data_IF_599709698605
#
_entry.id   IF_599709698605
#
_cell.length_a   1.000
_cell.length_b   1.000
_cell.length_c   1.000
_cell.angle_alpha   90.00
_cell.angle_beta   90.00
_cell.angle_gamma   90.00
#
_symmetry.space_group_name_H-M   'P 1'
#
loop_
_entity.id
_entity.type
_entity.pdbx_description
1 polymer ?
#
# COMPACT_ATOMS: atom_id res chain seq x y z
N UNK A 1 -12.76 -0.85 1.08
CA UNK A 1 -11.33 -0.34 0.84
C UNK A 1 -11.60 0.04 2.29
N UNK A 2 -9.93 -0.32 2.80
CA UNK A 2 -9.72 0.01 4.52
C UNK A 2 -8.35 0.43 4.56
N UNK A 3 -8.30 1.73 5.10
CA UNK A 3 -6.69 2.30 5.17
C UNK A 3 -6.48 2.32 6.60
N UNK A 4 -5.38 1.73 6.99
CA UNK A 4 -4.51 1.76 8.51
C UNK A 4 -3.08 3.24 8.24
N UNK A 5 -3.69 3.88 9.28
CA UNK A 5 -2.67 5.20 9.14
C UNK A 5 -2.16 4.69 10.65
N UNK A 6 -0.47 4.83 10.16
CA UNK A 6 -0.10 5.26 11.36
C UNK A 6 1.42 6.52 11.39
N UNK A 7 0.92 7.07 12.84
CA UNK A 7 1.21 8.41 12.90
C UNK A 7 2.41 8.51 13.11
N UNK A 8 3.68 9.33 13.31
CA UNK A 8 5.19 10.13 13.88
C UNK A 8 5.30 9.89 14.71
N UNK A 9 6.32 10.32 15.64
CA UNK A 9 6.89 10.45 16.83
C UNK A 9 6.06 11.24 17.65
N UNK A 10 5.38 10.97 18.93
CA UNK A 10 4.88 11.18 19.48
C UNK A 10 3.35 11.93 18.90
N UNK A 11 3.52 11.12 17.72
CA UNK A 11 1.99 11.43 17.23
C UNK A 11 0.66 10.79 17.56
N UNK A 12 -0.52 11.15 17.24
CA UNK A 12 -2.04 10.59 17.17
C UNK A 12 -2.72 9.59 16.09
N UNK A 13 -3.47 8.71 16.52
CA UNK A 13 -3.88 8.13 15.48
C UNK A 13 -5.28 8.76 15.06
N UNK A 14 -5.36 9.29 15.37
CA UNK A 14 -6.78 10.55 14.71
C UNK A 14 -6.02 12.20 15.03
N UNK A 15 -5.20 12.29 14.82
CA UNK A 15 -4.48 13.61 14.70
C UNK A 15 -4.63 14.38 13.44
N UNK A 16 -3.80 15.68 12.87
CA UNK A 16 -3.66 16.33 11.87
C UNK A 16 -3.72 15.69 10.68
N UNK A 17 -2.88 14.70 10.10
CA UNK A 17 -2.43 14.22 8.77
C UNK A 17 -3.58 13.11 8.80
N UNK A 18 -4.33 12.57 10.06
CA UNK A 18 -5.31 11.12 10.09
C UNK A 18 -6.86 12.13 9.11
N UNK A 19 -6.95 13.26 9.99
CA UNK A 19 -8.01 14.23 9.34
C UNK A 19 -7.99 14.87 8.49
N UNK A 20 -7.06 15.04 7.46
CA UNK A 20 -6.47 15.04 6.14
C UNK A 20 -6.81 14.09 4.79
N UNK A 21 -6.16 12.89 5.22
CA UNK A 21 -6.10 12.01 4.90
C UNK A 21 -7.58 11.46 4.88
N UNK A 22 -8.42 11.30 5.77
CA UNK A 22 -10.09 11.09 6.09
C UNK A 22 -11.16 11.84 5.13
N UNK A 23 -10.57 13.29 5.10
CA UNK A 23 -11.12 14.45 4.46
C UNK A 23 -11.30 13.84 2.50
N UNK A 24 -10.21 13.58 2.74
CA UNK A 24 -9.77 13.52 0.83
C UNK A 24 -10.26 11.88 0.56
N UNK A 25 -10.93 10.95 1.33
CA UNK A 25 -10.44 9.60 1.07
C UNK A 25 -11.46 9.56 -0.17
N UNK A 26 -11.36 8.30 -1.14
CA UNK A 26 -12.48 8.05 -2.09
C UNK A 26 -13.54 7.38 -1.71
N UNK A 27 -14.83 7.82 -2.66
CA UNK A 27 -15.56 7.31 -1.96
C UNK A 27 -16.21 5.82 -1.57
N UNK A 28 -16.62 5.58 -0.47
CA UNK A 28 -16.69 4.06 0.25
C UNK A 28 -15.40 3.72 0.56
N UNK A 29 -14.21 4.41 1.43
CA UNK A 29 -13.40 4.05 1.81
C UNK A 29 -13.54 4.42 3.42
N UNK A 30 -12.75 3.49 4.31
CA UNK A 30 -12.46 3.69 5.52
C UNK A 30 -10.99 3.77 5.65
N UNK A 31 -11.15 4.82 6.97
CA UNK A 31 -9.40 4.69 7.42
C UNK A 31 -9.51 4.59 9.14
N UNK A 32 -8.77 3.96 9.70
CA UNK A 32 -8.57 3.69 10.86
C UNK A 32 -7.13 4.37 11.42
N UNK A 33 -6.86 4.96 12.28
CA UNK A 33 -5.82 5.46 13.16
C UNK A 33 -5.35 4.02 13.98
N UNK A 34 -4.01 4.23 14.41
CA UNK A 34 -3.61 2.81 15.72
C UNK A 34 -2.84 3.72 16.61
N UNK A 35 -2.62 3.49 17.64
CA UNK A 35 -1.44 4.19 18.57
C UNK A 35 -0.56 3.10 18.58
N UNK A 36 0.58 2.81 18.93
CA UNK A 36 1.45 1.53 18.85
C UNK A 36 3.07 1.70 19.54
N UNK A 37 3.57 1.27 20.52
CA UNK A 37 4.52 1.10 21.07
C UNK A 37 5.99 1.65 20.11
N UNK A 38 5.91 2.78 20.78
CA UNK A 38 7.01 3.71 20.14
C UNK A 38 8.62 3.06 20.76
N UNK A 39 8.56 2.61 21.67
CA UNK A 39 9.96 2.25 22.51
C UNK A 39 10.87 1.18 21.74
N UNK A 40 9.63 0.43 20.94
CA UNK A 40 10.11 -0.82 20.13
C UNK A 40 10.05 -1.24 19.04
N UNK A 41 10.95 -0.56 18.24
CA UNK A 41 10.53 -1.04 16.62
C UNK A 41 10.14 -2.33 16.25
N UNK A 42 10.34 -3.80 16.67
CA UNK A 42 10.19 -5.05 16.23
C UNK A 42 8.55 -4.85 16.75
N UNK A 43 8.47 -5.15 18.26
CA UNK A 43 6.96 -4.69 19.06
C UNK A 43 6.11 -4.11 17.77
N UNK A 44 6.28 -2.90 17.39
CA UNK A 44 5.18 -1.65 16.92
C UNK A 44 4.75 -2.75 15.43
N UNK A 45 6.03 -3.64 14.91
CA UNK A 45 5.69 -3.68 13.80
C UNK A 45 4.81 -5.11 13.66
N UNK A 46 5.08 -5.92 15.09
CA UNK A 46 4.25 -7.28 15.44
C UNK A 46 2.65 -6.18 15.12
N UNK A 47 2.71 -5.23 16.35
CA UNK A 47 1.44 -4.50 16.25
C UNK A 47 0.80 -4.01 15.00
N UNK A 48 1.37 -3.83 14.26
CA UNK A 48 0.77 -2.66 13.35
C UNK A 48 0.04 -4.55 12.08
N UNK A 49 0.87 -5.31 12.22
CA UNK A 49 0.45 -6.64 11.46
C UNK A 49 -0.66 -7.13 12.04
N UNK A 50 -0.54 -7.47 13.66
CA UNK A 50 -2.43 -8.10 13.65
C UNK A 50 -3.47 -6.99 13.47
N UNK A 51 -3.23 -5.93 13.37
CA UNK A 51 -4.24 -4.59 13.30
C UNK A 51 -5.14 -4.81 12.25
N UNK A 52 -3.56 -5.24 11.00
CA UNK A 52 -4.11 -5.31 9.73
C UNK A 52 -4.79 -6.06 9.59
N UNK A 53 -4.51 -7.84 9.98
CA UNK A 53 -5.17 -8.69 10.15
C UNK A 53 -6.61 -8.69 10.91
N UNK A 54 -6.66 -8.18 12.01
CA UNK A 54 -7.97 -8.12 12.42
C UNK A 54 -8.75 -7.51 12.01
N UNK A 55 -8.16 -5.99 11.33
CA UNK A 55 -9.00 -4.98 10.85
C UNK A 55 -9.77 -5.04 9.16
N UNK A 56 -8.93 -6.35 9.07
CA UNK A 56 -8.79 -6.81 7.00
C UNK A 56 -8.66 -5.34 6.45
N UNK A 57 -7.06 -4.78 6.85
CA UNK A 57 -6.55 -3.54 6.21
C UNK A 57 -6.08 -3.72 4.69
N UNK A 58 -6.63 -3.01 3.65
CA UNK A 58 -5.97 -3.33 2.51
C UNK A 58 -5.00 -2.05 2.39
N UNK A 59 -4.88 -1.37 2.34
CA UNK A 59 -3.64 -0.35 2.28
C UNK A 59 -3.37 0.15 3.79
N UNK A 60 -2.13 0.59 3.87
CA UNK A 60 -0.87 1.20 4.80
C UNK A 60 -0.29 2.48 4.46
N UNK A 61 -1.04 3.41 5.17
CA UNK A 61 -0.26 4.92 4.87
C UNK A 61 0.21 5.51 6.60
N UNK A 62 1.69 5.96 6.46
CA UNK A 62 1.94 6.52 7.45
C UNK A 62 3.26 7.65 6.90
N UNK A 63 3.53 8.47 8.38
CA UNK A 63 4.31 9.62 7.97
C UNK A 63 5.23 10.16 9.40
N UNK A 64 6.44 10.19 8.82
CA UNK A 64 7.26 10.62 9.75
C UNK A 64 8.12 9.29 9.73
N UNK A 65 7.90 9.28 11.45
CA UNK A 65 8.19 7.78 12.32
C UNK A 65 7.66 6.29 11.57
N UNK A 66 6.20 7.13 11.77
CA UNK A 66 5.49 5.95 10.95
C UNK A 66 5.29 5.78 9.57
N UNK A 67 5.78 5.91 8.70
CA UNK A 67 6.57 6.43 7.46
C UNK A 67 7.62 4.82 7.49
N UNK A 68 8.39 5.19 8.65
CA UNK A 68 9.38 4.28 8.69
C UNK A 68 8.58 2.91 8.39
N UNK A 69 7.91 3.04 9.59
CA UNK A 69 7.15 1.18 10.25
C UNK A 69 6.46 0.71 9.16
N UNK A 70 5.43 1.50 7.74
CA UNK A 70 4.83 1.37 6.79
C UNK A 70 5.86 0.97 6.02
N UNK A 71 6.56 1.20 5.62
CA UNK A 71 7.79 0.88 4.70
C UNK A 71 8.15 -0.36 5.00
N UNK A 72 8.87 -0.67 5.93
CA UNK A 72 8.90 -2.27 6.69
C UNK A 72 7.87 -3.26 7.16
N UNK A 73 6.68 -2.50 6.60
CA UNK A 73 5.73 -3.78 7.04
C UNK A 73 5.28 -4.39 5.93
N UNK A 74 5.25 -5.84 5.28
CA UNK A 74 5.77 -6.27 4.27
C UNK A 74 4.36 -7.32 3.65
N UNK A 75 3.84 -7.63 2.55
CA UNK A 75 2.46 -8.09 1.86
C UNK A 75 1.38 -7.37 1.86
N UNK A 76 1.47 -6.05 1.93
CA UNK A 76 0.32 -5.15 1.43
C UNK A 76 1.14 -3.86 1.04
N UNK A 77 -0.22 -3.41 0.59
CA UNK A 77 -0.02 -1.96 -0.15
C UNK A 77 0.58 -1.04 0.87
N UNK A 78 1.21 0.09 0.46
CA UNK A 78 2.02 1.07 1.00
C UNK A 78 2.30 2.37 0.64
N UNK A 79 2.08 3.32 1.42
CA UNK A 79 2.30 4.78 1.17
C UNK A 79 2.95 5.32 2.10
N UNK A 80 4.31 5.71 2.11
CA UNK A 80 4.96 6.52 3.37
C UNK A 80 5.23 7.95 2.80
N UNK A 81 5.05 8.57 3.63
CA UNK A 81 4.88 10.45 3.53
C UNK A 81 5.93 11.25 4.40
N UNK A 82 7.03 11.18 3.98
CA UNK A 82 7.99 12.01 4.54
C UNK A 82 8.82 11.16 5.59
N UNK A 83 8.61 9.63 5.09
CA UNK A 83 9.32 8.90 6.13
C UNK A 83 10.77 9.46 6.70
N UNK A 84 10.85 9.31 7.91
CA UNK A 84 12.08 9.33 8.86
C UNK A 84 12.86 8.24 8.70
N UNK A 85 13.74 8.30 7.04
CA UNK A 85 14.01 7.30 6.62
C UNK A 85 15.22 6.74 7.17
N UNK A 86 15.73 7.09 7.82
CA UNK A 86 16.69 7.33 9.00
C UNK A 86 16.80 7.18 10.25
N UNK A 87 15.68 6.90 11.23
CA UNK A 87 15.47 7.50 12.81
C UNK A 87 16.73 7.11 13.55
N UNK A 88 17.74 6.45 13.79
CA UNK A 88 19.27 6.83 13.66
C UNK A 88 19.62 8.14 13.68
N UNK A 89 19.31 8.65 12.27
CA UNK A 89 20.63 10.46 12.63
C UNK A 89 19.34 11.07 12.90
N UNK A 90 17.90 10.95 12.41
CA UNK A 90 17.14 11.64 12.95
C UNK A 90 16.17 11.88 14.23
N UNK A 91 15.97 11.08 15.30
CA UNK A 91 15.30 10.51 16.27
C UNK A 91 16.06 11.47 17.13
N UNK A 92 17.74 11.81 17.30
CA UNK A 92 18.29 11.78 18.27
C UNK A 92 18.26 13.78 18.05
N UNK A 93 17.93 13.95 17.28
CA UNK A 93 17.91 15.64 16.70
C UNK A 93 16.18 16.28 17.30
N UNK A 94 15.58 15.06 18.04
CA UNK A 94 14.19 15.62 18.53
C UNK A 94 14.07 15.90 19.56
N UNK A 95 14.13 17.27 20.36
CA UNK A 95 13.52 17.23 21.75
C UNK A 95 12.21 17.54 22.18
N UNK A 96 11.99 17.10 23.02
CA UNK A 96 10.72 17.02 23.63
C UNK A 96 10.06 18.40 23.55
N UNK A 97 8.50 17.88 23.38
CA UNK A 97 7.52 18.71 22.08
C UNK A 97 5.73 18.02 23.16
N UNK A 98 5.11 19.23 23.26
CA UNK A 98 3.41 19.14 23.91
C UNK A 98 3.88 18.01 25.30
N UNK A 99 4.86 17.96 26.30
CA UNK A 99 4.55 17.68 27.19
C UNK A 99 5.24 15.92 27.36
N UNK A 100 5.22 15.70 25.77
CA UNK A 100 6.21 14.52 25.50
C UNK A 100 7.44 14.41 25.73
N UNK A 101 8.51 13.22 25.65
CA UNK A 101 9.41 13.07 25.78
C UNK A 101 10.41 13.13 24.55
N UNK A 102 11.79 13.58 24.97
CA UNK A 102 12.03 13.65 23.75
C UNK A 102 12.96 11.61 23.07
N UNK A 103 12.88 11.49 21.70
CA UNK A 103 13.18 9.81 22.01
C UNK A 103 14.37 9.27 23.04
N UNK A 104 14.65 8.34 23.58
CA UNK A 104 15.79 7.90 24.38
C UNK A 104 16.38 7.07 23.46
N UNK A 105 17.57 7.16 23.47
CA UNK A 105 18.80 6.16 23.34
C UNK A 105 18.29 5.00 23.12
N UNK A 106 17.54 4.63 23.56
CA UNK A 106 17.63 3.11 23.68
C UNK A 106 16.31 2.90 22.90
N UNK A 107 15.13 3.57 22.61
CA UNK A 107 14.26 3.14 21.31
C UNK A 107 14.93 3.52 20.30
N UNK A 108 15.98 5.03 19.57
CA UNK A 108 16.77 4.92 18.42
C UNK A 108 17.38 3.79 18.34
N UNK A 109 17.97 3.25 19.53
CA UNK A 109 18.49 1.72 18.72
C UNK A 109 17.42 0.67 18.36
N UNK A 110 16.44 0.42 18.70
CA UNK A 110 15.71 -0.34 18.36
C UNK A 110 15.37 0.10 16.55
N UNK A 111 15.26 1.29 16.81
CA UNK A 111 14.89 1.65 15.01
C UNK A 111 15.96 1.35 14.26
N UNK A 112 17.28 1.70 14.81
CA UNK A 112 18.26 1.72 14.19
C UNK A 112 18.88 0.61 13.77
N UNK A 113 18.39 -0.34 14.40
CA UNK A 113 18.52 -2.04 14.10
C UNK A 113 18.05 -2.45 12.82
N UNK A 114 16.51 -2.01 13.00
CA UNK A 114 15.58 -2.10 11.64
C UNK A 114 15.96 -1.35 10.49
N UNK A 115 16.92 -0.53 10.44
CA UNK A 115 17.32 0.42 9.19
C UNK A 115 17.89 -0.76 8.23
N UNK A 116 18.55 -1.91 8.33
CA UNK A 116 19.13 -2.95 7.38
C UNK A 116 18.29 -3.10 7.03
N UNK A 117 16.80 -3.89 6.79
CA UNK A 117 15.69 -4.33 6.68
C UNK A 117 15.19 -4.05 5.50
N UNK A 118 15.38 -2.36 5.41
CA UNK A 118 15.06 -1.96 3.83
C UNK A 118 15.59 -2.66 2.70
N UNK A 119 16.93 -2.80 2.77
CA UNK A 119 17.13 -3.15 1.31
C UNK A 119 17.13 -4.97 1.34
N UNK A 120 16.56 -5.47 2.47
CA UNK A 120 16.12 -7.04 3.16
C UNK A 120 14.73 -6.94 2.37
N UNK A 121 13.88 -6.11 1.74
CA UNK A 121 12.34 -6.21 1.08
C UNK A 121 12.65 -6.89 -0.17
N UNK A 122 11.51 -7.83 -0.43
CA UNK A 122 11.96 -8.41 -1.63
C UNK A 122 11.60 -7.63 -2.71
N UNK A 123 11.51 -8.40 -4.20
CA UNK A 123 11.14 -7.30 -5.33
C UNK A 123 9.15 -7.27 -5.79
N UNK A 124 8.75 -8.19 -5.07
CA UNK A 124 7.02 -7.94 -4.79
C UNK A 124 6.62 -6.76 -3.90
N UNK A 125 7.25 -7.01 -2.26
CA UNK A 125 6.95 -5.64 -1.43
C UNK A 125 7.82 -4.58 -1.88
N UNK A 126 8.96 -4.30 -2.59
CA UNK A 126 9.46 -2.86 -3.03
C UNK A 126 8.56 -2.61 -4.31
N UNK A 127 7.58 -2.97 -4.87
CA UNK A 127 6.91 -2.92 -5.76
C UNK A 127 5.65 -2.25 -5.07
N UNK A 128 5.23 -2.78 -4.09
CA UNK A 128 4.07 -2.35 -3.39
C UNK A 128 4.46 -0.90 -2.58
N UNK A 129 5.21 -0.32 -2.14
CA UNK A 129 6.28 0.80 -1.79
C UNK A 129 6.00 1.47 -2.64
N UNK A 130 4.93 3.18 -2.06
CA UNK A 130 5.35 4.10 -2.45
C UNK A 130 5.82 5.18 -1.35
N UNK A 131 6.77 5.60 -1.72
CA UNK A 131 7.23 7.28 -0.86
C UNK A 131 7.11 8.60 -1.86
N UNK A 132 6.52 9.07 -0.80
CA UNK A 132 5.67 10.42 -1.08
C UNK A 132 6.85 11.55 -0.53
N UNK A 133 8.01 12.43 -1.04
CA UNK A 133 8.51 13.31 -0.23
C UNK A 133 7.82 15.23 -0.51
N UNK A 134 7.70 15.65 0.33
CA UNK A 134 7.43 16.87 0.42
C UNK A 134 8.22 17.57 -0.25
N UNK A 135 8.48 18.39 -1.05
CA UNK A 135 9.03 19.56 -1.52
C UNK A 135 9.67 20.68 -0.95
N UNK A 136 9.13 20.97 0.36
CA UNK A 136 9.45 21.51 1.22
C UNK A 136 9.19 21.21 2.96
N UNK A 137 9.58 20.03 2.72
CA UNK A 137 10.37 19.49 4.00
C UNK A 137 11.90 19.64 4.10
N UNK A 138 12.28 21.08 4.77
CA UNK A 138 13.54 21.29 5.48
C UNK A 138 14.23 20.01 5.91
N UNK A 139 13.38 19.52 6.69
CA UNK A 139 13.86 18.23 8.00
C UNK A 139 14.23 17.13 7.39
N UNK A 140 13.76 16.31 6.21
CA UNK A 140 13.73 15.27 5.58
C UNK A 140 14.38 15.17 4.32
N UNK A 141 13.26 16.04 3.50
CA UNK A 141 13.80 17.12 2.54
C UNK A 141 14.42 16.18 1.34
N UNK A 142 15.23 16.29 0.34
CA UNK A 142 15.76 15.13 -0.31
C UNK A 142 16.92 14.32 -0.37
N UNK A 143 17.54 14.92 1.25
CA UNK A 143 18.80 14.12 1.56
C UNK A 143 18.27 12.48 1.24
N UNK A 144 17.59 11.93 1.24
CA UNK A 144 17.62 10.31 1.70
C UNK A 144 16.42 9.53 0.21
N UNK A 145 16.62 10.65 -0.91
CA UNK A 145 16.35 10.37 -1.93
C UNK A 145 17.12 9.36 -2.95
N UNK A 146 18.50 9.50 -2.93
CA UNK A 146 19.13 8.73 -3.14
C UNK A 146 19.33 6.99 -2.66
N UNK A 147 19.27 7.37 -0.97
CA UNK A 147 19.24 5.80 -0.18
C UNK A 147 17.62 5.49 -0.50
N UNK A 148 16.58 5.85 -0.57
CA UNK A 148 15.34 5.38 -1.21
C UNK A 148 15.66 4.74 -2.75
N UNK A 149 15.76 5.49 -3.45
CA UNK A 149 16.09 4.65 -4.86
C UNK A 149 16.73 3.58 -4.75
N UNK A 150 18.23 3.26 -4.13
CA UNK A 150 19.19 2.79 -3.92
C UNK A 150 18.47 1.13 -3.31
N UNK A 151 17.36 1.55 -2.15
CA UNK A 151 17.07 0.71 -1.43
C UNK A 151 15.42 0.09 -1.87
N UNK A 152 15.41 0.70 -2.43
CA UNK A 152 13.76 0.26 -3.08
C UNK A 152 13.69 0.09 -4.71
N UNK A 153 14.96 0.47 -5.14
CA UNK A 153 14.85 0.28 -6.45
C UNK A 153 13.80 1.16 -7.64
N UNK A 154 13.22 2.46 -6.64
CA UNK A 154 12.87 3.07 -7.77
C UNK A 154 12.78 4.72 -7.08
N UNK A 155 12.24 5.17 -7.50
CA UNK A 155 12.38 6.91 -6.95
C UNK A 155 11.11 7.20 -6.30
N UNK A 156 11.22 7.94 -4.75
CA UNK A 156 10.33 8.78 -4.47
C UNK A 156 9.71 9.81 -5.28
N UNK A 157 8.00 9.65 -4.90
CA UNK A 157 7.31 10.98 -5.88
C UNK A 157 7.48 12.35 -5.08
N UNK A 158 7.20 13.11 -5.27
CA UNK A 158 7.40 14.52 -5.14
C UNK A 158 5.90 14.79 -4.81
N UNK A 159 5.80 15.16 -4.06
CA UNK A 159 3.99 16.24 -3.23
C UNK A 159 4.47 17.35 -2.72
N UNK A 160 3.56 18.52 -2.90
CA UNK A 160 3.86 19.65 -2.39
C UNK A 160 3.40 19.47 -0.77
N UNK A 161 4.60 19.65 -0.24
CA UNK A 161 4.37 19.31 1.57
C UNK A 161 5.08 19.64 2.27
N UNK A 162 4.84 20.26 3.40
CA UNK A 162 6.37 20.93 4.43
C UNK A 162 6.11 19.65 5.14
N UNK A 163 7.03 19.48 6.35
CA UNK A 163 7.40 18.34 7.48
C UNK A 163 6.24 17.30 7.72
N UNK A 164 4.98 18.00 8.00
CA UNK A 164 3.63 17.80 8.50
C UNK A 164 2.96 17.22 7.05
N UNK A 165 2.15 16.11 6.91
CA UNK A 165 1.46 16.31 5.79
C UNK A 165 0.27 17.14 5.58
N UNK A 166 0.39 17.69 4.10
CA UNK A 166 0.16 19.25 3.62
C UNK A 166 -1.30 18.33 3.40
N UNK A 167 -2.32 19.65 3.14
CA UNK A 167 -3.37 19.37 2.16
C UNK A 167 -3.17 18.89 1.00
N UNK A 168 -3.18 19.36 -0.03
CA UNK A 168 -2.05 18.78 -1.20
C UNK A 168 -1.39 17.18 -1.15
N UNK A 169 -0.27 16.93 -0.33
CA UNK A 169 -0.12 15.68 -0.42
C UNK A 169 -1.19 14.79 0.21
N UNK A 170 -2.26 14.49 1.19
CA UNK A 170 -3.63 13.98 1.27
C UNK A 170 -3.72 13.72 -0.23
N UNK A 171 -4.33 15.14 -1.03
CA UNK A 171 -5.35 15.10 -1.97
C UNK A 171 -4.38 14.04 -3.02
N UNK A 172 -2.90 14.20 -3.20
CA UNK A 172 -2.52 13.20 -4.20
C UNK A 172 -2.32 11.94 -3.74
N UNK A 173 -2.33 11.48 -2.00
CA UNK A 173 -2.02 9.91 -1.75
C UNK A 173 -3.43 9.43 -2.24
N UNK A 174 -4.56 10.28 -1.59
CA UNK A 174 -6.04 9.59 -1.94
C UNK A 174 -6.02 9.73 -3.37
N UNK A 175 -5.45 10.13 -4.60
CA UNK A 175 -6.09 10.12 -5.43
C UNK A 175 -5.58 9.42 -5.94
N UNK A 176 -4.10 8.89 -5.35
CA UNK A 176 -3.41 7.46 -6.24
C UNK A 176 -4.32 6.21 -5.80
N UNK A 177 -4.72 6.51 -4.18
CA UNK A 177 -5.03 5.32 -3.66
C UNK A 177 -6.34 5.21 -4.65
N UNK A 178 -7.29 6.14 -5.29
CA UNK A 178 -8.78 5.92 -5.84
C UNK A 178 -8.56 5.64 -7.28
N UNK A 179 -7.01 5.96 -7.85
CA UNK A 179 -6.91 5.44 -9.40
C UNK A 179 -6.32 4.03 -8.96
N UNK A 180 -5.64 3.31 -8.19
CA UNK A 180 -5.55 1.86 -8.32
C UNK A 180 -6.68 1.06 -7.92
N UNK A 181 -7.71 1.79 -7.24
CA UNK A 181 -8.77 0.82 -6.71
C UNK A 181 -9.68 1.35 -8.11
N UNK A 182 -9.86 2.34 -8.56
CA UNK A 182 -10.72 2.40 -10.10
C UNK A 182 -9.76 1.22 -10.82
N UNK A 183 -8.57 1.38 -11.37
CA UNK A 183 -8.17 -0.04 -11.98
C UNK A 183 -8.57 -1.71 -12.09
N UNK A 184 -8.91 -1.46 -10.61
CA UNK A 184 -9.69 -3.09 -10.18
C UNK A 184 -10.86 -2.89 -10.51
N UNK A 185 -11.68 -2.07 -10.75
CA UNK A 185 -13.12 -1.84 -10.97
C UNK A 185 -13.26 -1.91 -12.51
N UNK A 186 -12.34 -1.22 -13.03
CA UNK A 186 -11.99 -1.48 -14.61
C UNK A 186 -11.62 -2.90 -15.28
N UNK A 187 -10.44 -3.14 -14.71
CA UNK A 187 -10.61 -5.01 -14.97
C UNK A 187 -11.68 -5.89 -14.56
N UNK A 188 -12.08 -5.66 -14.03
CA UNK A 188 -13.55 -6.50 -13.68
C UNK A 188 -14.40 -6.48 -14.85
N UNK A 189 -14.25 -5.49 -16.00
CA UNK A 189 -15.58 -5.37 -16.73
C UNK A 189 -15.03 -6.45 -17.78
N UNK A 190 -13.35 -6.72 -17.93
CA UNK A 190 -13.14 -7.66 -18.67
C UNK A 190 -13.34 -8.83 -18.09
N UNK A 191 -13.99 -9.52 -16.94
CA UNK A 191 -13.97 -10.46 -16.58
C UNK A 191 -15.56 -10.98 -17.14
N UNK A 192 -16.48 -10.14 -17.72
CA UNK A 192 -18.06 -10.26 -18.03
C UNK A 192 -18.05 -9.94 -19.52
N UNK A 193 -18.65 -11.11 -20.38
CA UNK A 193 -18.52 -11.38 -22.17
C UNK A 193 -17.47 -11.01 -22.97
N UNK A 194 -16.50 -11.86 -22.11
CA UNK A 194 -14.74 -11.78 -22.14
C UNK A 194 -14.42 -13.21 -23.33
N UNK A 195 -15.41 -13.35 -24.33
CA UNK A 195 -14.74 -14.99 -24.72
C UNK A 195 -14.22 -14.43 -25.86
N UNK A 196 -14.41 -13.11 -26.42
CA UNK A 196 -13.12 -13.07 -27.66
C UNK A 196 -11.75 -12.38 -27.22
N UNK A 197 -12.08 -11.62 -25.67
CA UNK A 197 -10.64 -11.69 -25.57
C UNK A 197 -9.46 -12.83 -24.91
N UNK A 198 -10.70 -13.73 -24.47
CA UNK A 198 -10.21 -15.10 -23.72
C UNK A 198 -9.43 -15.49 -25.29
N UNK A 199 -9.99 -16.05 -26.34
CA UNK A 199 -9.43 -16.47 -27.37
C UNK A 199 -8.46 -15.57 -28.28
N UNK A 200 -8.42 -14.51 -27.66
CA UNK A 200 -6.71 -13.76 -27.96
C UNK A 200 -5.81 -13.68 -27.35
N UNK A 201 -5.74 -14.69 -26.34
CA UNK A 201 -5.07 -14.50 -24.94
C UNK A 201 -4.40 -16.04 -24.63
N UNK A 202 -2.95 -15.99 -24.17
CA UNK A 202 -2.33 -16.90 -24.20
C UNK A 202 -2.29 -17.69 -22.79
N UNK A 203 -2.75 -16.73 -21.77
CA UNK A 203 -3.08 -17.15 -20.39
C UNK A 203 -4.07 -16.17 -20.57
N UNK A 204 -4.74 -17.01 -18.91
CA UNK A 204 -5.90 -16.59 -18.48
C UNK A 204 -5.64 -16.59 -16.53
N UNK A 205 -6.14 -15.94 -15.86
CA UNK A 205 -6.34 -15.86 -14.61
C UNK A 205 -7.35 -15.36 -13.67
N UNK A 206 -7.58 -16.37 -12.76
CA UNK A 206 -8.80 -16.77 -11.86
C UNK A 206 -8.77 -15.75 -10.79
N UNK A 207 -9.59 -14.59 -10.46
CA UNK A 207 -9.37 -13.67 -9.09
C UNK A 207 -10.55 -14.62 -8.39
N UNK A 208 -11.07 -15.36 -7.80
CA UNK A 208 -11.52 -16.29 -6.99
C UNK A 208 -10.15 -16.98 -6.73
N UNK A 209 -10.32 -18.14 -7.31
CA UNK A 209 -8.97 -19.20 -6.66
C UNK A 209 -7.68 -18.28 -6.63
N UNK A 210 -7.10 -17.46 -7.81
CA UNK A 210 -5.97 -16.86 -7.74
C UNK A 210 -4.79 -17.73 -8.68
N UNK A 211 -5.29 -19.06 -9.37
CA UNK A 211 -4.20 -19.73 -10.48
C UNK A 211 -4.50 -19.11 -11.83
N UNK A 212 -3.40 -19.84 -12.84
CA UNK A 212 -3.39 -18.63 -13.92
C UNK A 212 -3.46 -20.03 -14.62
N UNK A 213 -3.82 -19.83 -15.57
CA UNK A 213 -3.82 -21.21 -16.69
C UNK A 213 -3.87 -20.75 -18.29
N UNK A 214 -3.48 -21.76 -18.98
CA UNK A 214 -4.17 -21.76 -20.55
C UNK A 214 -5.31 -21.53 -20.83
N UNK A 215 -6.07 -20.94 -22.19
CA UNK A 215 -7.24 -20.24 -22.35
C UNK A 215 -7.84 -21.52 -22.33
N UNK A 216 -6.79 -22.60 -23.04
CA UNK A 216 -7.45 -24.01 -23.81
C UNK A 216 -8.76 -24.61 -22.68
N UNK A 217 -8.09 -24.52 -21.44
CA UNK A 217 -8.93 -25.44 -20.24
C UNK A 217 -10.01 -24.94 -20.17
N UNK A 218 -10.71 -23.52 -20.34
CA UNK A 218 -11.82 -22.96 -20.06
C UNK A 218 -12.97 -23.81 -20.95
N UNK A 219 -13.52 -24.81 -20.71
CA UNK A 219 -14.98 -25.81 -20.96
C UNK A 219 -16.01 -24.93 -20.89
N UNK A 220 -16.55 -24.20 -19.78
CA UNK A 220 -17.63 -24.16 -19.47
C UNK A 220 -17.79 -22.25 -19.76
N UNK A 221 -19.03 -21.92 -20.34
CA UNK A 221 -19.39 -20.51 -20.74
C UNK A 221 -20.97 -20.29 -19.94
N UNK A 222 -21.25 -19.07 -19.80
CA UNK A 222 -21.95 -18.64 -19.42
C UNK A 222 -22.62 -17.92 -20.18
N UNK A 223 -23.82 -17.74 -20.98
CA UNK A 223 -24.67 -17.28 -22.03
C UNK A 223 -25.69 -15.50 -21.28
N UNK A 224 -24.12 -14.49 -21.25
CA UNK A 224 -25.31 -13.19 -20.80
C UNK A 224 -25.73 -12.25 -22.15
N UNK A 225 -26.41 -11.73 -21.65
CA UNK A 225 -27.02 -10.89 -22.56
C UNK A 225 -25.91 -10.00 -23.75
N UNK A 226 -25.01 -9.75 -23.55
CA UNK A 226 -23.78 -8.96 -24.24
C UNK A 226 -22.69 -9.71 -24.78
N UNK A 227 -22.79 -11.46 -24.67
CA UNK A 227 -21.29 -12.22 -24.89
C UNK A 227 -21.62 -13.41 -24.26
N UNK A 228 -20.63 -14.36 -24.30
CA UNK A 228 -19.94 -15.50 -23.45
C UNK A 228 -19.21 -15.06 -22.45
N UNK A 229 -19.40 -15.36 -20.94
CA UNK A 229 -18.74 -14.99 -19.81
C UNK A 229 -17.71 -16.73 -19.90
N UNK A 230 -16.35 -16.61 -19.54
CA UNK A 230 -15.65 -17.71 -19.26
C UNK A 230 -15.60 -17.76 -17.85
N UNK A 231 -15.84 -19.39 -17.32
CA UNK A 231 -16.06 -19.87 -16.13
C UNK A 231 -14.33 -20.35 -16.15
N UNK A 232 -13.96 -20.28 -14.96
CA UNK A 232 -13.27 -21.31 -14.34
C UNK A 232 -12.87 -22.09 -14.09
N UNK A 233 -11.91 -23.21 -14.66
CA UNK A 233 -11.64 -24.78 -14.75
C UNK A 233 -11.81 -25.26 -13.50
N UNK A 234 -11.00 -24.26 -12.52
CA UNK A 234 -10.64 -24.76 -11.14
C UNK A 234 -11.43 -25.10 -9.99
N UNK A 235 -12.09 -23.60 -10.09
CA UNK A 235 -13.24 -23.35 -9.08
C UNK A 235 -14.75 -23.11 -9.42
N UNK A 236 -15.11 -23.46 -10.65
CA UNK A 236 -16.49 -22.95 -11.10
C UNK A 236 -17.10 -21.56 -11.15
N UNK A 237 -16.43 -20.44 -11.24
CA UNK A 237 -16.86 -19.16 -11.14
C UNK A 237 -16.65 -18.26 -12.22
N UNK A 238 -17.35 -17.22 -12.54
CA UNK A 238 -17.26 -17.09 -13.88
C UNK A 238 -16.35 -15.63 -13.14
N UNK A 239 -15.23 -15.62 -12.60
CA UNK A 239 -13.95 -14.48 -12.41
C UNK A 239 -12.72 -14.88 -13.25
N UNK A 240 -13.21 -14.90 -14.44
CA UNK A 240 -11.29 -14.77 -15.35
C UNK A 240 -11.21 -14.16 -15.83
N UNK A 241 -9.99 -13.41 -15.79
CA UNK A 241 -9.18 -12.22 -16.89
C UNK A 241 -8.54 -13.16 -17.36
N UNK A 242 -8.69 -12.52 -18.59
CA UNK A 242 -7.87 -12.79 -20.27
C UNK A 242 -6.26 -11.87 -20.29
N UNK A 243 -5.10 -12.24 -20.50
CA UNK A 243 -4.08 -11.26 -20.76
C UNK A 243 -4.02 -10.80 -22.24
N UNK A 244 -5.05 -10.63 -22.79
CA UNK A 244 -5.08 -10.09 -24.28
C UNK A 244 -6.04 -8.44 -23.68
N UNK A 245 -6.42 -8.31 -22.11
CA UNK A 245 -7.20 -7.36 -21.41
C UNK A 245 -5.56 -6.17 -21.17
N UNK A 246 -6.05 -4.73 -20.90
CA UNK A 246 -4.90 -3.83 -20.79
C UNK A 246 -4.07 -4.03 -19.66
N UNK A 247 -4.27 -5.68 -18.59
CA UNK A 247 -4.00 -5.33 -17.23
C UNK A 247 -3.13 -6.50 -17.01
N UNK A 248 -1.97 -5.66 -16.88
CA UNK A 248 -0.75 -7.67 -16.12
C UNK A 248 -1.82 -8.33 -15.09
N UNK A 249 -2.19 -9.58 -15.47
CA UNK A 249 -2.41 -10.58 -15.04
C UNK A 249 -0.93 -11.23 -13.84
N UNK A 250 -0.81 -10.95 -12.67
CA UNK A 250 0.07 -10.90 -11.64
C UNK A 250 -0.62 -12.01 -10.56
N UNK A 251 0.04 -12.71 -10.07
CA UNK A 251 -0.64 -13.11 -8.59
C UNK A 251 -1.16 -12.08 -8.09
N UNK A 252 0.30 -11.07 -7.48
CA UNK A 252 -0.44 -9.81 -6.73
C UNK A 252 -1.86 -8.81 -7.26
N UNK A 253 -2.03 -8.59 -8.32
CA UNK A 253 -3.08 -8.13 -9.05
C UNK A 253 -3.94 -9.57 -9.01
N UNK A 254 -4.50 -10.24 -9.13
CA UNK A 254 -5.60 -11.59 -8.89
C UNK A 254 -5.89 -11.53 -7.38
N UNK A 255 -5.01 -11.11 -6.07
CA UNK A 255 -4.75 -11.24 -4.77
C UNK A 255 -5.63 -9.99 -4.57
N UNK A 256 -5.68 -8.93 -5.25
CA UNK A 256 -6.61 -7.41 -4.98
C UNK A 256 -7.81 -7.93 -5.78
N UNK A 257 -7.55 -8.04 -6.60
CA UNK A 257 -9.61 -8.43 -7.23
C UNK A 257 -9.81 -9.58 -6.57
N UNK A 258 -9.57 -10.49 -5.56
CA UNK A 258 -9.77 -11.50 -5.29
C UNK A 258 -10.72 -10.88 -3.46
N UNK A 259 -9.74 -9.78 -3.11
CA UNK A 259 -10.13 -9.18 -1.85
C UNK A 259 -11.45 -7.99 -1.84
N UNK A 260 -11.26 -7.92 -3.22
CA UNK A 260 -12.36 -6.99 -3.45
C UNK A 260 -13.73 -7.66 -4.37
N UNK A 261 -13.87 -9.31 -4.58
CA UNK A 261 -15.20 -9.19 -5.31
C UNK A 261 -15.32 -10.72 -4.14
N UNK A 262 -14.42 -11.14 -3.33
CA UNK A 262 -14.82 -12.00 -2.71
C UNK A 262 -14.34 -12.66 -1.36
#
# INVERSE_FOLDING_TARGET
MRILYIHGFNGSPEGHSFSLLKKHLPEGAQIFGMDYCQDDCALALEQIARTISEKNIDILVGSSLGGFLTILTTGIERYAVNPCYRPSAELPKLGPQNGLPAPSPEMTATYAAAEPRLRQLDEEDRKRVHVLMGDKDELLGDRYFRHITEDLGHRPGIVFSTHHLSESAAETICSLIGKGNRMLSDAHKYATANESLVKRSTRCGCFNCMDTYPPEEILDWIDDKDGRTAVCPHCFVDAVLPDSCPYSISPDFLRRMNRKWF
#
